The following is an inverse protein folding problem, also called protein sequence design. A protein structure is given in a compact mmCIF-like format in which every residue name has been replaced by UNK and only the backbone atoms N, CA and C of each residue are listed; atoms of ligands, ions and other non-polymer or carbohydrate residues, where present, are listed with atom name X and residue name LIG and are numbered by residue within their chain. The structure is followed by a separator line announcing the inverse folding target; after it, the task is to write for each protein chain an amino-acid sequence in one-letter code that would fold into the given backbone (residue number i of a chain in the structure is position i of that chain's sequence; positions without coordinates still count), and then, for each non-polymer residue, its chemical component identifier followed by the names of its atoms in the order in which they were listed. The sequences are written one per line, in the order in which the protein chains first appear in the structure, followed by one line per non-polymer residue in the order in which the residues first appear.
data_IF_473880114003
#
_entry.id   IF_473880114003
#
_cell.length_a   1.000
_cell.length_b   1.000
_cell.length_c   1.000
_cell.angle_alpha   90.00
_cell.angle_beta   90.00
_cell.angle_gamma   90.00
#
_symmetry.space_group_name_H-M   'P 1'
#
loop_
_entity.id
_entity.type
_entity.pdbx_description
1 polymer ?
#
# COMPACT_ATOMS: atom_id res chain seq x y z
N UNK A 1 13.30 -25.18 -21.95
CA UNK A 1 11.93 -26.05 -22.49
C UNK A 1 10.86 -25.48 -21.65
N UNK A 2 9.75 -25.33 -22.60
CA UNK A 2 8.61 -25.32 -21.71
C UNK A 2 7.96 -26.58 -21.76
N UNK A 3 7.22 -26.95 -21.15
CA UNK A 3 6.51 -28.12 -20.94
C UNK A 3 5.18 -27.37 -21.41
N UNK A 4 4.63 -27.85 -22.15
CA UNK A 4 3.66 -27.99 -22.40
C UNK A 4 2.61 -28.35 -21.37
N UNK A 5 1.41 -27.68 -20.91
CA UNK A 5 0.50 -28.58 -19.84
C UNK A 5 -0.77 -29.23 -20.72
N UNK A 6 -1.02 -30.27 -20.72
CA UNK A 6 -2.36 -30.87 -21.67
C UNK A 6 -3.86 -29.61 -21.72
N UNK A 7 -4.52 -29.54 -22.51
CA UNK A 7 -5.67 -28.99 -22.29
C UNK A 7 -6.80 -29.54 -21.20
N UNK A 8 -6.83 -28.52 -20.10
CA UNK A 8 -8.07 -29.21 -18.69
C UNK A 8 -9.57 -29.00 -19.75
N UNK A 9 -10.51 -30.11 -19.50
CA UNK A 9 -11.51 -30.21 -19.71
C UNK A 9 -12.11 -30.11 -18.41
N UNK A 10 -12.91 -28.89 -18.29
CA UNK A 10 -13.83 -28.59 -16.63
C UNK A 10 -14.09 -27.51 -17.19
N UNK A 11 -15.76 -27.27 -16.04
CA UNK A 11 -16.21 -25.87 -16.51
C UNK A 11 -15.67 -24.64 -15.01
N UNK A 12 -15.81 -23.58 -15.59
CA UNK A 12 -15.37 -22.63 -14.47
C UNK A 12 -15.13 -22.87 -12.97
N UNK A 13 -15.93 -23.20 -12.54
CA UNK A 13 -15.92 -23.54 -10.99
C UNK A 13 -14.61 -24.52 -10.61
N UNK A 14 -14.89 -25.85 -11.25
CA UNK A 14 -13.68 -26.89 -11.17
C UNK A 14 -12.26 -26.28 -11.71
N UNK A 15 -12.28 -25.31 -12.17
CA UNK A 15 -10.81 -25.32 -13.17
C UNK A 15 -10.27 -24.00 -11.50
N UNK A 16 -11.10 -23.09 -11.01
CA UNK A 16 -10.63 -22.75 -9.73
C UNK A 16 -9.63 -23.30 -8.71
N UNK A 17 -11.01 -23.95 -8.80
CA UNK A 17 -10.65 -25.17 -7.18
C UNK A 17 -9.40 -25.93 -7.25
N UNK A 18 -9.07 -27.16 -8.51
CA UNK A 18 -8.09 -27.15 -9.07
C UNK A 18 -7.25 -26.33 -8.76
N UNK A 19 -6.75 -25.12 -9.65
CA UNK A 19 -5.85 -24.42 -9.60
C UNK A 19 -5.78 -23.94 -7.50
N UNK A 20 -6.51 -23.66 -7.14
CA UNK A 20 -6.48 -23.78 -5.80
C UNK A 20 -5.86 -24.99 -5.29
N UNK A 21 -6.11 -26.08 -5.46
CA UNK A 21 -5.29 -27.32 -4.77
C UNK A 21 -3.87 -27.86 -5.15
N UNK A 22 -3.33 -27.44 -6.66
CA UNK A 22 -2.19 -27.30 -7.06
C UNK A 22 -1.49 -26.31 -6.60
N UNK A 23 -1.75 -24.84 -6.85
CA UNK A 23 -1.22 -23.65 -5.40
C UNK A 23 -0.65 -24.14 -4.34
N UNK A 24 -1.60 -25.27 -3.43
CA UNK A 24 -1.45 -25.75 -2.18
C UNK A 24 -0.71 -26.78 -1.87
N UNK A 25 -0.64 -27.30 -3.18
CA UNK A 25 0.03 -28.61 -3.00
C UNK A 25 2.09 -28.33 -3.67
N UNK A 26 1.63 -26.72 -3.94
CA UNK A 26 3.12 -26.51 -4.46
C UNK A 26 3.60 -25.89 -3.09
N UNK A 27 2.90 -24.92 -2.63
CA UNK A 27 2.95 -24.64 -1.28
C UNK A 27 3.47 -25.60 -0.07
N UNK A 28 2.58 -26.67 -0.06
CA UNK A 28 2.97 -27.69 0.95
C UNK A 28 4.08 -28.32 0.81
N UNK A 29 4.46 -28.38 -0.77
CA UNK A 29 6.45 -28.73 -0.68
C UNK A 29 7.40 -28.01 -0.90
N UNK A 30 7.12 -26.88 -0.37
CA UNK A 30 8.00 -25.17 -0.58
C UNK A 30 8.23 -25.16 0.60
N UNK A 31 8.92 -25.99 1.95
CA UNK A 31 9.37 -25.29 3.23
C UNK A 31 9.67 -24.24 3.18
N UNK A 32 10.86 -23.76 2.86
CA UNK A 32 10.89 -22.68 2.75
C UNK A 32 10.17 -21.17 2.51
N UNK A 33 8.88 -21.22 1.76
CA UNK A 33 7.91 -20.26 1.94
C UNK A 33 7.13 -20.70 2.53
N UNK A 34 6.78 -21.95 3.86
CA UNK A 34 6.24 -21.37 4.76
C UNK A 34 6.89 -21.07 6.28
N UNK A 35 8.27 -21.81 6.23
CA UNK A 35 9.02 -20.47 7.44
C UNK A 35 8.53 -19.94 7.09
N UNK A 36 8.73 -19.11 6.03
CA UNK A 36 8.61 -17.29 5.70
C UNK A 36 7.25 -16.96 6.18
N UNK A 37 6.00 -17.47 5.88
CA UNK A 37 4.75 -17.21 5.86
C UNK A 37 4.59 -17.20 7.46
N UNK A 38 5.24 -18.43 8.63
CA UNK A 38 4.97 -18.44 9.77
C UNK A 38 6.22 -16.94 10.35
N UNK A 39 7.46 -16.76 9.97
CA UNK A 39 7.97 -15.69 10.45
C UNK A 39 7.46 -14.84 10.30
N UNK A 40 7.23 -13.91 9.43
CA UNK A 40 6.15 -12.80 8.56
C UNK A 40 5.08 -12.73 9.85
N UNK A 41 4.18 -13.82 9.63
CA UNK A 41 2.92 -13.89 10.79
C UNK A 41 3.17 -13.28 12.52
N UNK A 42 4.43 -14.31 12.93
CA UNK A 42 4.51 -14.40 14.51
C UNK A 42 5.41 -12.66 14.78
N UNK A 43 6.05 -12.21 13.61
CA UNK A 43 6.69 -10.64 13.67
C UNK A 43 5.86 -9.50 13.75
N UNK A 44 4.62 -10.00 12.45
CA UNK A 44 3.80 -9.11 12.51
C UNK A 44 2.78 -9.16 13.80
N UNK A 45 2.13 -10.18 14.34
CA UNK A 45 1.34 -10.47 15.90
C UNK A 45 1.93 -10.16 16.15
N UNK A 46 3.21 -10.23 16.76
CA UNK A 46 3.80 -10.09 18.04
C UNK A 46 3.92 -8.80 18.42
N UNK A 47 4.56 -7.52 17.12
CA UNK A 47 4.86 -6.83 17.38
C UNK A 47 3.11 -5.45 17.30
N UNK A 48 1.94 -5.86 16.31
CA UNK A 48 1.22 -5.16 16.58
C UNK A 48 0.47 -5.26 18.22
N UNK A 49 0.33 -6.94 18.86
CA UNK A 49 0.35 -6.83 19.95
C UNK A 49 0.94 -6.20 21.11
N UNK A 50 1.82 -6.31 20.59
CA UNK A 50 2.80 -5.18 21.97
C UNK A 50 2.42 -3.29 21.74
N UNK A 51 2.41 -3.05 20.86
CA UNK A 51 2.16 -2.18 20.27
C UNK A 51 0.67 -1.67 20.60
N UNK A 52 -0.32 -2.41 20.65
CA UNK A 52 -1.78 -2.35 21.12
C UNK A 52 -1.96 -2.11 22.63
N UNK A 53 -1.18 -2.67 22.88
CA UNK A 53 -1.08 -2.23 24.70
C UNK A 53 -0.16 -0.97 24.99
N UNK A 54 0.24 -0.22 24.47
CA UNK A 54 1.17 1.38 24.18
C UNK A 54 0.10 2.27 23.57
N UNK A 55 -0.63 1.55 22.65
CA UNK A 55 -2.04 2.81 21.99
C UNK A 55 -2.92 3.34 22.70
N UNK A 56 -3.04 4.64 22.44
CA UNK A 56 -4.59 5.44 23.28
C UNK A 56 -4.45 5.97 21.82
N UNK A 57 -4.69 5.41 20.51
CA UNK A 57 -5.74 5.65 19.68
C UNK A 57 -7.25 5.93 19.82
N UNK A 58 -8.09 6.99 19.39
CA UNK A 58 -9.30 6.62 19.80
C UNK A 58 -10.85 5.55 19.01
N UNK A 59 -11.65 6.17 18.47
CA UNK A 59 -12.22 5.43 18.15
C UNK A 59 -11.81 5.09 16.92
N UNK A 60 -12.14 3.86 16.17
CA UNK A 60 -12.13 3.17 15.03
C UNK A 60 -13.24 3.79 14.26
N UNK A 61 -12.71 4.72 13.10
CA UNK A 61 -13.35 5.19 12.30
C UNK A 61 -14.30 4.41 10.91
N UNK A 62 -13.26 3.19 10.86
CA UNK A 62 -13.49 2.24 9.95
C UNK A 62 -14.56 1.35 10.53
N UNK A 63 -14.37 0.86 11.96
CA UNK A 63 -15.04 -0.23 12.01
C UNK A 63 -16.96 0.68 12.41
N UNK A 64 -16.81 1.82 12.56
CA UNK A 64 -17.98 2.99 13.16
C UNK A 64 -18.63 3.03 11.41
N UNK A 65 -17.92 3.64 10.47
CA UNK A 65 -18.47 3.41 9.23
C UNK A 65 -19.09 1.90 8.47
N UNK A 66 -18.48 1.11 8.67
CA UNK A 66 -18.36 -0.37 8.43
C UNK A 66 -20.07 -0.66 8.86
N UNK A 67 -20.41 -0.18 10.67
CA UNK A 67 -21.70 -0.77 11.41
C UNK A 67 -22.55 -0.28 10.48
N UNK A 68 -21.99 1.54 10.42
CA UNK A 68 -23.08 2.19 9.89
C UNK A 68 -23.94 1.63 8.61
N UNK A 69 -22.56 1.16 7.56
CA UNK A 69 -23.26 0.82 6.03
C UNK A 69 -24.27 -0.42 6.44
N UNK A 70 -23.45 -1.04 7.43
CA UNK A 70 -24.36 -2.15 7.32
C UNK A 70 -26.06 -2.40 7.66
N UNK A 71 -26.50 -0.91 8.34
CA UNK A 71 -27.33 -0.29 8.61
C UNK A 71 -28.50 0.55 7.76
N UNK A 72 -27.61 0.55 6.63
CA UNK A 72 -28.15 1.63 5.61
C UNK A 72 -27.85 3.43 5.39
N UNK A 73 -26.80 3.54 6.40
CA UNK A 73 -26.13 4.68 6.93
C UNK A 73 -24.51 4.84 6.22
N UNK A 74 -24.36 6.33 5.85
CA UNK A 74 -22.76 6.64 5.21
C UNK A 74 -22.11 7.38 6.04
N UNK A 75 -23.26 8.25 7.10
CA UNK A 75 -22.45 9.02 8.07
C UNK A 75 -21.84 8.07 9.60
N UNK A 76 -21.01 8.79 9.76
CA UNK A 76 -20.35 8.83 11.50
C UNK A 76 -21.33 9.09 12.87
N UNK A 77 -22.13 8.44 12.81
CA UNK A 77 -23.38 8.57 13.40
C UNK A 77 -23.02 8.54 14.69
N UNK A 78 -21.74 8.10 15.23
CA UNK A 78 -21.58 7.80 16.98
C UNK A 78 -20.27 8.72 17.22
N UNK A 79 -19.39 9.42 16.36
CA UNK A 79 -18.44 9.83 16.15
C UNK A 79 -18.44 11.28 17.00
N UNK A 80 -17.27 11.36 18.09
CA UNK A 80 -17.11 12.16 18.95
C UNK A 80 -15.62 13.42 18.35
N UNK A 81 -14.90 12.94 17.81
CA UNK A 81 -14.06 13.33 16.98
C UNK A 81 -14.20 14.41 15.82
N UNK A 82 -13.50 15.45 15.46
CA UNK A 82 -13.68 16.47 14.21
C UNK A 82 -12.74 16.02 12.87
N UNK A 83 -10.98 15.59 13.39
CA UNK A 83 -9.98 15.74 12.81
C UNK A 83 -10.52 14.99 11.30
N UNK A 84 -10.07 15.59 9.98
CA UNK A 84 -10.37 14.62 8.80
C UNK A 84 -11.50 14.53 8.75
N UNK A 85 -12.52 15.01 9.52
CA UNK A 85 -14.12 14.76 9.19
C UNK A 85 -14.80 16.28 8.61
N UNK A 86 -15.65 15.71 7.52
CA UNK A 86 -16.32 16.83 6.94
C UNK A 86 -17.58 16.45 7.38
N UNK A 87 -18.11 17.55 8.12
CA UNK A 87 -19.72 17.98 9.00
C UNK A 87 -20.44 18.80 7.79
N UNK A 88 -21.58 18.32 7.50
CA UNK A 88 -22.48 19.08 6.70
C UNK A 88 -24.03 18.38 7.32
N UNK A 89 -24.91 19.74 7.22
CA UNK A 89 -25.64 19.55 7.79
C UNK A 89 -26.18 18.45 9.53
N UNK A 90 -24.77 18.94 10.20
CA UNK A 90 -24.43 17.92 11.49
C UNK A 90 -24.85 16.75 11.19
N UNK A 91 -24.08 16.15 10.30
CA UNK A 91 -24.13 14.76 9.84
C UNK A 91 -22.37 14.62 9.54
N UNK A 92 -22.05 13.71 10.49
CA UNK A 92 -20.56 13.50 10.32
C UNK A 92 -19.60 12.82 8.93
N UNK A 93 -18.80 12.74 8.32
CA UNK A 93 -18.78 12.30 6.69
C UNK A 93 -16.83 11.84 7.17
N UNK A 94 -16.84 10.70 6.76
CA UNK A 94 -15.36 10.23 6.55
C UNK A 94 -14.84 10.93 4.94
N UNK A 95 -13.07 11.64 5.06
CA UNK A 95 -13.05 12.39 3.53
C UNK A 95 -12.26 10.85 2.74
N UNK A 96 -12.66 9.84 3.41
CA UNK A 96 -11.27 8.74 2.90
C UNK A 96 -12.13 8.07 1.64
N UNK A 97 -11.37 7.12 1.24
CA UNK A 97 -11.56 6.13 -0.12
C UNK A 97 -12.64 5.31 0.52
N UNK A 98 -13.77 4.25 0.09
CA UNK A 98 -14.42 3.32 0.14
C UNK A 98 -13.77 1.78 0.58
N UNK A 99 -12.41 1.60 0.13
CA UNK A 99 -11.83 0.12 -0.21
C UNK A 99 -11.54 -0.19 1.40
N UNK A 100 -11.02 0.64 1.87
CA UNK A 100 -10.28 0.35 3.72
C UNK A 100 -11.26 0.25 4.36
N UNK A 101 -13.34 0.53 4.22
CA UNK A 101 -13.56 -0.09 5.40
C UNK A 101 -14.32 -1.13 4.74
N UNK A 102 -14.28 -2.00 3.48
CA UNK A 102 -14.83 -3.10 3.17
C UNK A 102 -14.21 -4.45 4.38
N UNK A 103 -12.62 -4.82 4.32
CA UNK A 103 -11.94 -5.67 5.26
C UNK A 103 -13.02 -5.34 7.09
N UNK A 104 -13.90 -4.42 7.28
CA UNK A 104 -14.47 -4.42 8.64
C UNK A 104 -15.46 -4.73 8.45
N UNK A 105 -16.17 -4.56 7.47
CA UNK A 105 -18.09 -5.27 7.12
C UNK A 105 -17.79 -6.64 7.62
N UNK A 106 -17.42 -7.97 7.48
CA UNK A 106 -17.02 -9.34 7.94
C UNK A 106 -17.32 -9.11 9.53
N UNK A 107 -16.87 -8.18 9.64
CA UNK A 107 -16.46 -8.19 11.36
C UNK A 107 -18.05 -7.57 12.25
N UNK A 108 -18.42 -6.77 11.27
CA UNK A 108 -19.54 -6.14 12.28
C UNK A 108 -20.53 -6.79 12.98
N UNK A 109 -20.71 -8.34 12.54
CA UNK A 109 -21.62 -9.22 13.30
C UNK A 109 -21.12 -9.76 14.75
N UNK A 110 -19.62 -9.75 14.58
CA UNK A 110 -18.64 -9.77 16.27
C UNK A 110 -18.82 -8.78 16.83
N UNK A 111 -19.49 -8.01 17.53
CA UNK A 111 -19.04 -6.98 18.73
C UNK A 111 -17.75 -7.27 19.41
N UNK A 112 -17.52 -8.83 20.29
CA UNK A 112 -16.40 -8.39 20.92
C UNK A 112 -15.43 -8.41 20.05
N UNK A 113 -15.22 -8.39 18.44
CA UNK A 113 -14.06 -7.99 18.01
C UNK A 113 -13.39 -6.30 17.84
N UNK A 114 -14.71 -5.49 17.85
CA UNK A 114 -14.92 -4.43 17.73
C UNK A 114 -13.65 -3.48 18.28
N UNK A 115 -13.88 -3.62 20.01
CA UNK A 115 -11.89 -3.21 20.41
C UNK A 115 -11.10 -3.28 19.69
N UNK A 116 -10.71 -4.56 19.22
CA UNK A 116 -9.77 -4.99 18.32
C UNK A 116 -9.42 -5.00 16.76
N UNK A 117 -10.55 -4.52 16.15
CA UNK A 117 -10.89 -4.60 14.35
C UNK A 117 -9.84 -3.86 13.88
N UNK A 118 -9.08 -2.82 14.39
CA UNK A 118 -7.94 -2.33 13.99
C UNK A 118 -6.82 -2.70 13.15
N UNK A 119 -6.45 -3.81 14.68
CA UNK A 119 -5.38 -4.49 14.59
C UNK A 119 -5.28 -5.85 13.89
N UNK A 120 -6.33 -6.38 13.95
CA UNK A 120 -6.86 -7.69 13.31
C UNK A 120 -6.81 -7.11 12.10
N UNK A 121 -7.40 -6.52 11.54
CA UNK A 121 -8.15 -5.71 9.66
C UNK A 121 -6.02 -5.66 9.15
N UNK A 122 -5.31 -4.43 10.27
CA UNK A 122 -4.05 -4.12 9.46
C UNK A 122 -3.17 -5.33 10.06
N UNK A 123 -3.18 -5.95 11.12
CA UNK A 123 -2.33 -7.30 10.72
C UNK A 123 -2.45 -8.47 9.32
N UNK A 124 -3.79 -8.10 9.16
CA UNK A 124 -4.44 -9.75 8.33
C UNK A 124 -4.37 -9.13 6.90
N UNK A 125 -4.40 -7.73 6.73
CA UNK A 125 -3.47 -7.32 5.20
C UNK A 125 -1.94 -6.65 5.08
N UNK A 126 -1.56 -6.50 6.15
CA UNK A 126 0.07 -6.67 6.48
C UNK A 126 0.55 -7.37 6.41
N UNK A 127 0.55 -8.49 6.85
CA UNK A 127 0.92 -9.98 7.08
C UNK A 127 0.35 -10.38 5.66
N UNK A 128 -0.50 -10.34 4.72
CA UNK A 128 -0.52 -10.90 3.28
C UNK A 128 0.28 -10.15 2.18
N UNK A 129 0.41 -8.69 2.70
CA UNK A 129 1.26 -7.95 1.74
C UNK A 129 3.03 -8.31 1.93
N UNK A 130 3.21 -8.61 3.38
CA UNK A 130 4.42 -9.17 3.94
C UNK A 130 4.68 -10.62 3.21
N UNK A 131 3.51 -11.81 3.01
CA UNK A 131 4.15 -12.98 2.63
C UNK A 131 4.10 -12.36 0.90
N UNK A 132 3.45 -11.75 0.01
CA UNK A 132 3.86 -11.96 -1.13
C UNK A 132 5.20 -10.94 -1.90
N UNK A 133 5.68 -10.29 -0.71
CA UNK A 133 7.14 -9.67 -0.93
C UNK A 133 8.38 -11.14 -1.61
N UNK A 134 8.12 -12.50 -1.18
CA UNK A 134 8.93 -13.60 -0.92
C UNK A 134 7.81 -13.89 -2.92
N UNK A 135 7.03 -13.89 -3.51
CA UNK A 135 7.21 -14.23 -4.78
C UNK A 135 7.09 -13.25 -5.55
N UNK A 136 7.50 -11.92 -5.36
CA UNK A 136 7.83 -11.04 -6.03
C UNK A 136 9.18 -11.02 -6.33
N UNK A 137 10.04 -10.97 -4.96
CA UNK A 137 11.14 -11.32 -4.81
C UNK A 137 11.72 -12.59 -6.05
N UNK A 138 10.84 -13.67 -5.60
CA UNK A 138 11.48 -14.73 -6.73
C UNK A 138 11.88 -14.75 -8.31
N UNK A 139 10.41 -14.21 -8.89
CA UNK A 139 9.86 -13.30 -9.83
C UNK A 139 11.02 -12.27 -10.64
N UNK A 140 11.26 -11.37 -9.93
CA UNK A 140 12.12 -10.24 -10.43
C UNK A 140 13.08 -9.93 -9.91
N UNK A 141 13.80 -10.74 -9.07
CA UNK A 141 14.92 -11.05 -8.42
C UNK A 141 16.10 -11.84 -8.74
N UNK A 142 17.00 -12.65 -8.41
CA UNK A 142 18.68 -12.93 -8.73
C UNK A 142 18.12 -14.68 -8.61
N UNK A 143 17.11 -14.95 -7.41
CA UNK A 143 17.25 -16.07 -7.28
C UNK A 143 18.12 -16.28 -5.64
N UNK A 144 18.52 -17.99 -5.31
CA UNK A 144 19.02 -18.08 -3.74
C UNK A 144 19.45 -16.89 -2.95
N UNK A 145 20.17 -17.01 -2.48
CA UNK A 145 20.19 -15.91 -1.21
C UNK A 145 19.76 -14.72 -0.89
N UNK A 146 19.70 -14.17 -2.14
CA UNK A 146 19.18 -12.74 -2.80
C UNK A 146 17.62 -12.45 -2.50
N UNK A 147 16.81 -13.64 -2.94
CA UNK A 147 15.45 -13.95 -2.41
C UNK A 147 15.22 -13.68 -1.37
N UNK A 148 15.78 -14.02 -0.39
CA UNK A 148 15.73 -13.85 1.18
C UNK A 148 15.62 -12.45 1.71
N UNK A 149 16.72 -11.86 1.52
CA UNK A 149 17.26 -10.82 1.69
C UNK A 149 15.95 -9.64 0.97
N UNK A 150 15.60 -9.75 -0.15
CA UNK A 150 14.88 -9.18 -0.89
C UNK A 150 13.79 -9.13 -0.26
N UNK A 151 13.06 -10.61 0.24
CA UNK A 151 11.71 -10.85 1.06
C UNK A 151 11.84 -10.04 1.89
N UNK A 152 12.76 -10.20 3.12
CA UNK A 152 13.00 -9.37 3.81
C UNK A 152 13.06 -7.90 3.80
N UNK A 153 13.62 -6.94 2.52
CA UNK A 153 13.30 -5.78 2.52
C UNK A 153 11.88 -5.44 2.20
N UNK A 154 11.17 -6.00 1.32
CA UNK A 154 9.49 -6.36 1.30
C UNK A 154 8.88 -6.08 2.36
N UNK A 155 8.74 -7.10 3.40
CA UNK A 155 8.85 -6.99 4.62
C UNK A 155 9.05 -6.00 5.71
N UNK A 156 10.03 -5.95 5.91
CA UNK A 156 10.46 -5.35 7.47
C UNK A 156 11.47 -4.01 6.86
N UNK A 157 11.69 -3.86 5.68
CA UNK A 157 12.77 -2.76 5.13
C UNK A 157 11.96 -1.69 4.46
N UNK A 158 10.50 -1.96 4.43
CA UNK A 158 10.05 -0.38 4.23
C UNK A 158 8.66 -0.19 5.65
N UNK A 159 8.11 0.96 4.95
CA UNK A 159 7.39 1.34 5.88
C UNK A 159 5.71 0.34 6.22
N UNK A 160 5.58 -0.77 5.05
CA UNK A 160 4.95 -2.00 5.23
C UNK A 160 4.90 -2.18 6.58
N UNK A 161 5.67 -2.38 7.00
CA UNK A 161 5.98 -3.16 8.84
C UNK A 161 5.51 -1.89 9.83
N UNK A 162 5.84 -0.60 9.62
CA UNK A 162 5.91 0.08 10.72
C UNK A 162 4.09 0.61 10.94
N UNK A 163 3.42 0.78 9.50
CA UNK A 163 2.24 1.40 9.34
C UNK A 163 1.40 -0.05 9.93
N UNK A 164 1.67 -1.36 9.25
CA UNK A 164 0.87 -2.56 9.59
C UNK A 164 0.50 -2.23 11.16
N UNK A 165 1.61 -2.25 12.16
CA UNK A 165 1.59 -2.38 13.42
C UNK A 165 1.58 -1.11 14.07
N UNK A 166 0.90 -0.31 13.46
CA UNK A 166 0.35 1.07 14.43
C UNK A 166 -1.27 1.23 14.45
N UNK A 167 -1.62 0.34 13.42
CA UNK A 167 -3.26 -0.43 13.55
C UNK A 167 -4.03 0.98 13.16
N UNK A 168 -3.57 2.43 12.79
CA UNK A 168 -4.45 3.56 12.41
C UNK A 168 -5.37 3.26 10.94
N UNK A 169 -6.35 3.48 10.92
CA UNK A 169 -7.27 3.48 9.87
C UNK A 169 -6.58 4.58 8.70
N UNK A 170 -6.18 5.54 8.85
CA UNK A 170 -5.18 6.33 7.89
C UNK A 170 -4.21 5.77 7.01
N UNK A 171 -3.34 4.53 7.69
CA UNK A 171 -2.30 3.42 7.04
C UNK A 171 -3.04 2.33 6.39
N UNK A 172 -4.69 2.33 6.65
CA UNK A 172 -4.98 0.79 6.25
C UNK A 172 -4.99 0.93 4.45
N UNK A 173 -5.35 1.95 3.47
CA UNK A 173 -5.11 2.52 2.36
C UNK A 173 -3.71 2.12 1.94
N UNK A 174 -3.08 2.53 2.64
CA UNK A 174 -1.60 2.14 1.96
C UNK A 174 -0.98 0.79 2.48
N UNK A 175 -2.10 -0.09 2.96
CA UNK A 175 -1.38 -1.42 3.23
C UNK A 175 -2.05 -2.23 2.10
N UNK A 176 -3.28 -1.71 1.67
CA UNK A 176 -4.18 -2.46 0.81
C UNK A 176 -3.59 -2.33 -0.43
N UNK A 177 -2.98 -0.62 -0.67
CA UNK A 177 -2.29 -0.30 -2.29
C UNK A 177 -1.06 -1.29 -1.98
N UNK A 178 -0.35 -1.41 -1.39
CA UNK A 178 0.76 -2.65 -1.38
C UNK A 178 0.86 -3.71 -1.83
N UNK A 179 -0.50 -4.54 -1.12
CA UNK A 179 -1.15 -5.74 -1.37
C UNK A 179 -1.07 -6.11 -2.69
N UNK A 180 -2.55 -4.76 -3.24
CA UNK A 180 -3.06 -4.98 -4.41
C UNK A 180 -1.74 -4.74 -5.61
N UNK A 181 -1.07 -3.61 -5.46
CA UNK A 181 0.31 -3.78 -6.15
C UNK A 181 1.01 -4.99 -6.24
N UNK A 182 1.57 -5.76 -4.79
CA UNK A 182 2.02 -6.92 -5.12
C UNK A 182 1.66 -8.00 -5.91
N UNK A 183 0.13 -8.29 -5.63
CA UNK A 183 -0.35 -9.13 -6.81
C UNK A 183 -0.41 -8.09 -8.39
N UNK A 184 -0.44 -7.47 -8.81
CA UNK A 184 -0.59 -6.82 -9.73
C UNK A 184 0.96 -7.09 -10.34
N UNK A 185 1.60 -6.91 -9.92
CA UNK A 185 3.60 -7.17 -9.91
C UNK A 185 3.55 -8.82 -10.30
N UNK A 186 2.78 -9.85 -9.80
CA UNK A 186 2.91 -10.97 -10.16
C UNK A 186 2.25 -11.22 -10.84
N UNK A 187 0.91 -10.71 -10.98
CA UNK A 187 0.06 -11.10 -12.29
C UNK A 187 0.85 -10.67 -13.69
N UNK A 188 1.70 -9.39 -13.62
CA UNK A 188 2.09 -9.10 -14.72
C UNK A 188 3.24 -9.76 -15.48
N UNK A 189 4.18 -10.31 -14.19
CA UNK A 189 4.83 -11.32 -14.41
C UNK A 189 4.54 -12.86 -14.99
N UNK A 190 3.36 -13.13 -14.46
CA UNK A 190 3.06 -14.50 -14.93
C UNK A 190 2.30 -14.82 -16.08
N UNK A 191 0.93 -14.09 -16.24
CA UNK A 191 0.16 -13.73 -17.18
C UNK A 191 -0.04 -12.47 -17.94
N UNK A 192 -0.40 -11.84 -17.72
CA UNK A 192 -0.64 -10.36 -18.22
C UNK A 192 -1.97 -10.49 -18.58
N UNK A 193 -2.83 -11.01 -17.43
CA UNK A 193 -4.37 -10.52 -18.57
C UNK A 193 -4.90 -8.97 -17.72
N UNK A 194 -5.08 -8.68 -19.17
CA UNK A 194 -5.70 -7.32 -19.27
C UNK A 194 -6.46 -7.05 -18.30
N UNK A 195 -7.92 -7.17 -17.87
CA UNK A 195 -8.77 -7.24 -17.01
C UNK A 195 -8.31 -7.52 -15.23
N UNK A 196 -7.37 -8.23 -14.88
CA UNK A 196 -6.76 -8.44 -14.04
C UNK A 196 -6.37 -7.80 -13.04
N UNK A 197 -5.39 -7.13 -13.90
CA UNK A 197 -4.35 -5.86 -14.29
C UNK A 197 -5.02 -4.77 -13.98
N UNK A 198 -6.22 -4.38 -14.91
CA UNK A 198 -7.26 -3.28 -14.50
C UNK A 198 -7.46 -3.38 -13.30
N UNK A 199 -8.68 -4.80 -13.26
CA UNK A 199 -9.09 -4.54 -11.95
C UNK A 199 -8.10 -4.47 -10.30
N UNK A 200 -7.05 -4.66 -10.53
CA UNK A 200 -6.19 -4.95 -9.23
C UNK A 200 -5.55 -3.19 -9.54
N UNK A 201 -5.37 -2.73 -10.29
CA UNK A 201 -5.38 -0.95 -10.82
C UNK A 201 -6.47 -0.66 -9.56
N UNK A 202 -7.65 -0.85 -10.07
CA UNK A 202 -9.40 -0.13 -10.31
C UNK A 202 -9.30 -0.31 -8.47
N UNK A 203 -8.76 -1.56 -7.80
CA UNK A 203 -9.03 -1.82 -6.73
C UNK A 203 -8.29 -0.90 -5.84
N UNK A 204 -6.72 -0.95 -6.26
CA UNK A 204 -5.82 -0.16 -5.33
C UNK A 204 -5.94 1.34 -5.96
N UNK A 205 -6.80 1.73 -6.91
CA UNK A 205 -7.44 3.21 -6.61
C UNK A 205 -8.18 3.26 -5.86
N UNK A 206 -9.37 2.62 -5.49
CA UNK A 206 -10.40 2.84 -4.68
C UNK A 206 -9.71 2.76 -2.89
N UNK A 207 -8.39 2.19 -3.05
CA UNK A 207 -7.91 2.88 -1.51
C UNK A 207 -7.01 3.85 -1.70
N UNK A 208 -6.11 4.16 -2.90
CA UNK A 208 -5.35 5.19 -2.80
C UNK A 208 -5.31 5.75 -4.44
N UNK A 209 -6.16 6.90 -4.81
CA UNK A 209 -6.58 7.45 -5.91
C UNK A 209 -5.40 7.55 -6.61
N UNK A 210 -4.26 7.99 -6.74
CA UNK A 210 -2.54 8.43 -7.13
C UNK A 210 -2.66 6.89 -8.15
N UNK A 211 -3.18 5.60 -7.67
CA UNK A 211 -2.67 4.54 -8.08
C UNK A 211 -3.24 4.08 -9.31
N UNK A 212 -4.67 4.76 -9.79
CA UNK A 212 -5.31 4.81 -10.97
C UNK A 212 -4.03 5.58 -12.49
N UNK A 213 -3.32 5.98 -11.39
CA UNK A 213 -2.10 6.59 -13.22
C UNK A 213 -1.71 5.33 -13.10
N UNK A 214 -1.17 4.69 -12.55
CA UNK A 214 -0.60 2.97 -12.79
C UNK A 214 -0.84 2.23 -14.11
N UNK A 215 -2.69 2.78 -14.74
CA UNK A 215 -2.75 2.32 -15.63
C UNK A 215 -2.46 2.70 -16.93
N UNK A 216 -1.73 3.73 -17.10
CA UNK A 216 -1.06 4.61 -18.36
C UNK A 216 -0.24 3.91 -18.70
N UNK A 217 1.58 3.70 -18.23
CA UNK A 217 2.42 2.78 -18.40
C UNK A 217 1.92 0.90 -18.70
N UNK A 218 1.12 0.52 -17.94
CA UNK A 218 0.73 -1.00 -18.15
C UNK A 218 -0.32 -0.99 -18.96
N UNK A 219 -1.00 -0.28 -19.20
CA UNK A 219 -2.75 -0.29 -20.50
C UNK A 219 -1.82 -0.03 -21.57
N UNK A 220 -1.01 1.00 -21.91
CA UNK A 220 0.05 0.72 -22.79
C UNK A 220 0.84 -0.13 -23.31
N UNK A 221 1.45 -0.50 -22.96
CA UNK A 221 2.29 -1.21 -22.97
C UNK A 221 1.35 -2.95 -23.42
N UNK A 222 0.34 -3.19 -22.66
CA UNK A 222 -0.68 -4.37 -22.56
C UNK A 222 -1.35 -3.95 -24.52
N UNK A 223 -1.55 -2.73 -24.71
CA UNK A 223 -2.28 -2.36 -25.83
C UNK A 223 -1.27 -2.27 -26.99
N UNK A 224 0.06 -2.69 -26.71
CA UNK A 224 1.21 -2.56 -27.75
C UNK A 224 1.55 -4.07 -28.17
N UNK A 225 1.86 -4.46 -27.48
CA UNK A 225 1.56 -6.32 -27.05
C UNK A 225 0.45 -6.98 -27.97
N UNK A 226 -0.73 -6.72 -28.05
CA UNK A 226 -1.90 -7.08 -28.32
C UNK A 226 -1.96 -7.40 -29.17
N UNK A 227 -2.42 -8.35 -29.60
CA UNK A 227 -2.95 -8.48 -31.42
C UNK A 227 -4.40 -8.21 -31.75
N UNK A 228 -5.43 -8.02 -30.85
CA UNK A 228 -6.86 -7.51 -30.74
C UNK A 228 -6.94 -6.69 -29.51
N UNK A 229 -6.50 -4.97 -30.37
CA UNK A 229 -6.38 -4.37 -29.52
C UNK A 229 -7.58 -3.79 -28.81
N UNK A 230 -8.91 -3.86 -29.82
CA UNK A 230 -10.22 -3.56 -28.69
C UNK A 230 -10.46 -4.42 -28.13
N UNK A 231 -10.17 -5.80 -28.08
CA UNK A 231 -10.43 -6.52 -27.17
C UNK A 231 -9.58 -6.16 -25.79
N UNK A 232 -8.36 -5.81 -25.74
CA UNK A 232 -7.52 -5.35 -24.94
C UNK A 232 -8.00 -3.79 -24.17
N UNK A 233 -8.43 -3.37 -24.89
CA UNK A 233 -8.62 -1.84 -24.20
C UNK A 233 -10.49 -1.67 -23.51
N UNK A 234 -10.78 -2.77 -24.15
CA UNK A 234 -12.35 -3.41 -23.31
C UNK A 234 -12.21 -4.08 -22.18
N UNK A 235 -11.45 -4.92 -22.29
CA UNK A 235 -10.69 -5.48 -20.92
C UNK A 235 -10.17 -4.88 -19.75
N UNK A 236 -9.18 -3.38 -20.18
CA UNK A 236 -8.53 -2.68 -19.60
C UNK A 236 -9.92 -1.31 -19.24
N UNK A 237 -10.73 -0.87 -19.94
CA UNK A 237 -11.78 -0.09 -19.59
C UNK A 237 -12.77 0.00 -18.85
N UNK A 238 -13.29 -1.47 -18.64
CA UNK A 238 -14.66 -2.14 -17.91
C UNK A 238 -14.21 -2.03 -16.52
N UNK A 239 -13.13 -2.82 -16.11
CA UNK A 239 -12.56 -2.37 -14.40
C UNK A 239 -12.34 -0.67 -14.06
N UNK A 240 -11.45 -0.31 -15.01
CA UNK A 240 -10.88 1.26 -14.41
C UNK A 240 -12.12 2.12 -14.32
N UNK A 241 -12.88 2.03 -15.71
CA UNK A 241 -14.41 2.69 -15.22
C UNK A 241 -15.51 2.49 -14.56
N UNK A 242 -15.37 1.00 -14.15
CA UNK A 242 -15.85 0.43 -12.72
C UNK A 242 -15.12 0.84 -11.48
N UNK A 243 -14.13 1.26 -11.09
CA UNK A 243 -13.60 1.71 -10.57
C UNK A 243 -13.64 3.25 -9.82
N UNK A 244 -14.03 4.11 -10.90
CA UNK A 244 -13.73 5.48 -11.04
C UNK A 244 -15.32 5.52 -10.53
N UNK A 245 -16.64 5.16 -11.28
CA UNK A 245 -17.58 5.34 -10.97
C UNK A 245 -18.35 5.21 -9.66
N UNK A 246 -18.01 3.68 -8.98
CA UNK A 246 -17.65 3.50 -7.95
C UNK A 246 -17.47 4.75 -7.12
N UNK A 247 -15.98 5.15 -6.84
CA UNK A 247 -15.70 6.83 -5.99
C UNK A 247 -16.56 7.46 -6.47
N UNK A 248 -17.34 8.02 -7.80
CA UNK A 248 -17.77 9.04 -8.34
C UNK A 248 -19.22 8.69 -7.13
N UNK A 249 -20.05 7.47 -7.54
CA UNK A 249 -21.57 6.88 -6.59
C UNK A 249 -21.00 6.68 -4.99
N UNK A 250 -19.72 6.78 -4.64
CA UNK A 250 -19.47 6.95 -3.15
C UNK A 250 -19.28 8.50 -2.64
N UNK A 251 -18.58 9.17 -3.52
CA UNK A 251 -18.41 10.48 -3.32
C UNK A 251 -20.02 11.25 -3.56
N UNK A 252 -20.45 10.89 -4.13
CA UNK A 252 -22.14 11.67 -4.34
C UNK A 252 -23.07 11.49 -3.21
N UNK A 253 -23.03 9.89 -2.90
CA UNK A 253 -23.84 9.65 -1.51
C UNK A 253 -23.55 10.15 -0.18
N UNK A 254 -22.19 10.72 0.42
CA UNK A 254 -21.99 11.42 1.03
C UNK A 254 -21.79 13.15 0.97
N UNK A 255 -21.38 13.10 -0.24
CA UNK A 255 -21.00 15.10 -0.60
C UNK A 255 -22.10 15.57 -1.51
N UNK A 256 -23.51 14.96 -2.33
CA UNK A 256 -23.92 15.56 -2.65
C UNK A 256 -23.38 15.96 -4.31
N UNK A 257 -22.01 15.28 -4.69
CA UNK A 257 -20.81 15.66 -5.86
C UNK A 257 -20.42 14.61 -6.20
N UNK A 258 -19.94 14.08 -7.38
CA UNK A 258 -19.43 12.86 -7.59
C UNK A 258 -17.76 13.16 -7.32
N UNK A 259 -17.29 14.47 -7.44
CA UNK A 259 -16.08 14.77 -7.62
C UNK A 259 -15.47 15.50 -6.39
N UNK A 260 -16.52 15.78 -5.53
CA UNK A 260 -16.09 16.53 -4.05
C UNK A 260 -15.36 14.69 -3.56
N UNK A 261 -14.39 15.11 -3.10
CA UNK A 261 -13.58 13.78 -2.23
C UNK A 261 -13.57 13.73 -0.41
N UNK A 262 -14.41 15.32 -0.52
CA UNK A 262 -14.09 15.43 1.47
C UNK A 262 -12.64 16.06 1.86
N UNK A 263 -11.81 16.09 0.47
CA UNK A 263 -10.34 16.39 1.48
C UNK A 263 -10.60 18.36 1.09
N UNK A 264 -10.61 18.83 0.33
CA UNK A 264 -11.17 20.19 0.42
C UNK A 264 -11.78 20.65 1.72
N UNK A 265 -12.86 20.11 2.17
CA UNK A 265 -13.57 20.91 3.02
C UNK A 265 -14.00 20.04 4.72
N UNK A 266 -12.96 19.20 4.76
CA UNK A 266 -12.67 18.32 5.93
C UNK A 266 -11.58 19.19 6.56
N UNK A 267 -12.56 19.24 8.02
CA UNK A 267 -11.98 19.87 9.61
C UNK A 267 -10.73 19.42 9.15
N UNK A 268 -9.64 20.42 9.68
CA UNK A 268 -7.84 19.52 9.75
C UNK A 268 -7.75 20.78 10.67
N UNK A 269 -6.09 20.77 11.11
CA UNK A 269 -5.38 21.51 12.51
C UNK A 269 -4.66 22.53 11.41
N UNK A 270 -5.30 24.17 12.24
CA UNK A 270 -4.64 25.21 11.52
C UNK A 270 -3.24 25.32 10.47
N UNK A 271 -1.81 24.64 11.10
CA UNK A 271 -0.97 24.72 10.42
C UNK A 271 -0.98 23.76 8.51
N UNK A 272 -2.02 22.69 9.16
CA UNK A 272 -2.39 22.10 7.56
C UNK A 272 -3.27 22.80 7.13
N UNK A 273 -4.46 23.47 7.87
CA UNK A 273 -5.30 24.16 7.06
C UNK A 273 -4.88 25.24 5.98
N UNK A 274 -4.10 26.23 6.51
CA UNK A 274 -3.37 27.23 6.19
C UNK A 274 -2.28 26.76 4.54
N UNK A 275 -1.77 25.53 4.72
CA UNK A 275 -1.14 24.62 3.03
C UNK A 275 -2.33 24.33 2.48
N UNK A 276 -3.49 23.95 2.54
CA UNK A 276 -4.47 23.14 2.20
C UNK A 276 -4.93 24.55 1.32
N UNK A 277 -5.65 25.94 2.09
CA UNK A 277 -5.98 27.32 1.40
C UNK A 277 -4.74 27.66 -0.08
N UNK A 278 -3.82 27.02 0.22
CA UNK A 278 -2.74 27.15 -1.50
C UNK A 278 -3.11 26.54 -2.80
N UNK A 279 -4.32 25.66 -2.30
CA UNK A 279 -4.47 24.65 -3.42
C UNK A 279 -3.90 23.11 -2.61
N UNK A 280 -5.34 22.20 -2.59
CA UNK A 280 -5.19 20.81 -2.41
C UNK A 280 -3.94 20.44 -3.41
N UNK A 281 -3.70 20.19 -4.29
CA UNK A 281 -2.53 19.74 -5.66
C UNK A 281 -1.95 21.15 -5.74
N UNK A 282 -0.84 21.53 -5.32
CA UNK A 282 0.02 22.90 -5.69
C UNK A 282 1.32 22.34 -6.17
N UNK A 283 2.07 23.51 -6.70
CA UNK A 283 3.38 23.24 -7.19
C UNK A 283 3.82 23.46 -5.89
N UNK A 284 3.28 24.74 -4.86
CA UNK A 284 4.10 25.27 -4.37
C UNK A 284 4.29 24.13 -2.98
N UNK A 285 4.10 23.25 -2.66
CA UNK A 285 4.38 22.20 -1.92
C UNK A 285 5.25 21.39 -2.54
N UNK A 286 5.92 21.92 -3.10
CA UNK A 286 6.65 20.07 -4.14
C UNK A 286 8.07 20.49 -3.37
N UNK A 287 8.33 21.99 -3.02
CA UNK A 287 10.09 22.27 -2.67
C UNK A 287 9.63 21.72 -1.13
N UNK A 288 9.32 21.59 -0.28
CA UNK A 288 9.11 20.92 1.11
C UNK A 288 8.71 20.09 1.36
N UNK A 289 7.70 19.45 0.17
CA UNK A 289 7.83 17.78 0.31
C UNK A 289 8.92 17.07 -0.26
N UNK A 290 9.51 18.04 -1.27
CA UNK A 290 10.85 16.91 -1.78
C UNK A 290 11.77 17.15 -0.70
N UNK A 291 12.25 17.82 0.20
CA UNK A 291 13.23 17.83 1.01
C UNK A 291 13.06 17.55 2.21
N UNK A 292 11.28 17.50 2.63
CA UNK A 292 11.35 16.02 4.07
C UNK A 292 11.46 14.42 2.88
N UNK A 293 11.25 14.28 2.06
CA UNK A 293 11.13 13.04 1.34
C UNK A 293 12.42 12.67 1.28
N UNK A 294 13.64 13.53 0.76
CA UNK A 294 15.13 13.12 0.44
C UNK A 294 15.72 13.67 2.17
N UNK A 295 15.28 14.66 2.60
CA UNK A 295 16.42 15.52 3.60
C UNK A 295 15.60 15.07 5.41
N UNK A 296 14.34 14.64 5.16
CA UNK A 296 13.98 14.93 6.26
C UNK A 296 14.72 13.95 7.37
N UNK A 297 14.82 14.59 8.85
CA UNK A 297 16.15 13.89 9.69
C UNK A 297 15.20 13.75 10.86
N UNK A 298 16.19 13.04 11.82
CA UNK A 298 15.82 13.03 13.53
C UNK A 298 16.48 13.86 13.82
N UNK A 299 15.56 14.64 15.00
CA UNK A 299 15.89 15.25 16.34
C UNK A 299 16.73 14.68 17.16
N UNK A 300 17.61 14.98 17.88
CA UNK A 300 18.60 14.16 18.75
C UNK A 300 17.91 14.22 20.41
N UNK A 301 17.04 13.22 20.93
CA UNK A 301 16.27 13.92 22.58
C UNK A 301 17.30 13.56 23.59
N UNK A 302 17.24 13.90 24.88
CA UNK A 302 18.08 13.53 26.23
C UNK A 302 17.21 12.24 26.21
N UNK A 303 16.35 11.75 26.41
CA UNK A 303 15.70 10.77 26.82
C UNK A 303 15.45 9.25 25.83
N UNK A 304 15.24 8.25 25.49
CA UNK A 304 15.21 7.16 24.95
C UNK A 304 13.67 7.51 24.36
N UNK A 305 13.91 6.78 23.21
CA UNK A 305 14.44 6.26 21.77
C UNK A 305 15.61 7.21 21.54
N UNK A 306 16.01 8.80 22.00
CA UNK A 306 17.13 9.60 21.92
C UNK A 306 16.78 10.03 20.53
N UNK A 307 16.16 9.64 19.42
CA UNK A 307 16.30 10.14 18.19
C UNK A 307 14.46 10.30 17.97
N UNK A 308 14.15 11.03 17.47
CA UNK A 308 12.90 11.30 17.53
C UNK A 308 12.86 11.79 15.48
N UNK A 309 11.82 11.07 14.97
CA UNK A 309 11.55 11.34 13.72
C UNK A 309 10.44 12.53 13.42
N UNK A 310 10.89 13.67 12.30
CA UNK A 310 9.82 14.90 11.99
C UNK A 310 8.47 14.16 12.03
N UNK A 311 7.62 14.94 12.84
CA UNK A 311 6.77 14.72 12.65
C UNK A 311 5.36 14.94 11.42
N UNK A 312 6.12 15.38 10.29
CA UNK A 312 5.07 15.34 8.67
C UNK A 312 5.95 14.52 8.35
N UNK A 313 6.80 13.09 9.06
CA UNK A 313 7.18 12.44 7.85
C UNK A 313 8.78 12.41 7.63
N UNK A 314 9.92 11.65 7.45
CA UNK A 314 10.68 11.87 7.16
C UNK A 314 11.68 11.36 5.78
N UNK A 315 12.94 10.98 5.67
CA UNK A 315 13.77 10.24 4.56
C UNK A 315 13.75 9.41 4.01
N UNK A 316 13.19 8.87 2.75
CA UNK A 316 12.94 7.47 2.38
C UNK A 316 14.42 6.72 2.53
N UNK A 317 15.69 8.05 2.28
CA UNK A 317 16.88 6.97 2.84
C UNK A 317 17.24 7.02 3.79
N UNK A 318 16.82 7.57 4.81
CA UNK A 318 17.08 7.18 6.17
C UNK A 318 15.60 5.63 6.51
N UNK A 319 14.41 5.85 5.98
CA UNK A 319 13.68 4.66 6.43
C UNK A 319 14.14 3.18 5.77
N UNK A 320 14.48 3.53 4.26
CA UNK A 320 14.73 2.37 3.21
C UNK A 320 15.78 2.74 2.19
N UNK A 321 16.91 2.98 2.66
CA UNK A 321 18.33 3.21 1.67
C UNK A 321 18.28 2.05 0.93
N UNK A 322 17.71 1.07 0.53
CA UNK A 322 17.75 0.16 -0.63
C UNK A 322 17.11 0.33 -1.94
N UNK A 323 16.24 1.32 -1.85
CA UNK A 323 15.67 2.52 -3.07
C UNK A 323 17.06 2.50 -3.80
N UNK A 324 17.85 3.27 -3.43
CA UNK A 324 18.91 3.79 -3.90
C UNK A 324 19.70 2.43 -5.05
N UNK A 325 19.39 1.20 -4.66
CA UNK A 325 19.72 -0.20 -5.62
C UNK A 325 19.02 0.17 -7.09
N UNK A 326 17.91 0.91 -7.24
CA UNK A 326 16.68 0.60 -7.97
C UNK A 326 17.23 1.42 -9.38
N UNK A 327 18.18 2.43 -9.11
CA UNK A 327 18.93 3.72 -9.48
C UNK A 327 19.97 2.61 -10.79
N UNK A 328 20.26 1.22 -10.39
CA UNK A 328 21.06 0.55 -11.01
C UNK A 328 20.20 -0.49 -12.06
N UNK A 329 19.17 -0.45 -12.35
CA UNK A 329 18.14 -1.05 -13.02
C UNK A 329 17.96 -0.45 -14.19
N UNK A 330 18.63 -1.17 -15.77
CA UNK A 330 18.50 -0.60 -16.78
C UNK A 330 17.62 0.01 -17.66
N UNK A 331 17.63 1.33 -17.55
CA UNK A 331 16.47 1.82 -18.54
C UNK A 331 16.37 1.41 -19.89
N UNK A 332 17.25 1.02 -20.31
CA UNK A 332 16.75 0.32 -21.96
C UNK A 332 15.53 -1.22 -21.82
N UNK A 333 15.63 -1.47 -20.75
CA UNK A 333 14.72 -2.75 -20.57
C UNK A 333 13.04 -1.91 -20.53
N UNK A 334 12.26 -2.21 -21.01
CA UNK A 334 10.62 -2.00 -21.11
C UNK A 334 9.79 -2.30 -20.08
N UNK A 335 10.36 -3.68 -19.20
CA UNK A 335 9.72 -3.60 -17.76
C UNK A 335 10.52 -2.60 -17.12
N UNK A 336 11.64 -1.86 -16.90
CA UNK A 336 12.48 -1.02 -16.02
C UNK A 336 11.44 0.31 -16.24
N UNK A 337 11.35 0.74 -17.62
CA UNK A 337 10.70 1.87 -17.91
C UNK A 337 9.19 1.97 -17.96
N UNK A 338 8.41 0.92 -17.67
CA UNK A 338 6.97 0.56 -17.26
C UNK A 338 6.89 1.14 -15.71
N UNK A 339 8.16 0.13 -14.70
CA UNK A 339 8.21 0.47 -13.58
C UNK A 339 8.45 1.86 -13.21
N UNK A 340 9.56 2.48 -13.54
CA UNK A 340 9.92 3.58 -13.43
C UNK A 340 8.78 4.86 -13.83
N UNK A 341 7.85 4.35 -14.93
CA UNK A 341 6.88 5.48 -15.04
C UNK A 341 5.52 5.39 -14.11
N UNK A 342 5.52 4.11 -13.19
CA UNK A 342 5.10 4.38 -12.48
C UNK A 342 4.73 4.81 -11.15
N UNK A 343 6.39 4.81 -10.92
CA UNK A 343 6.86 5.63 -9.92
C UNK A 343 6.66 7.14 -9.83
N UNK A 344 7.06 7.45 -11.20
CA UNK A 344 7.03 9.40 -11.26
C UNK A 344 5.69 9.70 -11.25
N UNK A 345 4.93 8.59 -11.76
CA UNK A 345 3.62 9.40 -12.04
C UNK A 345 2.50 9.43 -10.51
N UNK A 346 3.08 8.54 -9.97
CA UNK A 346 1.96 8.26 -8.52
C UNK A 346 2.81 9.27 -7.76
N UNK A 347 4.25 9.31 -7.73
CA UNK A 347 4.90 10.63 -6.99
C UNK A 347 4.43 12.03 -7.17
N UNK A 348 4.54 12.18 -8.21
CA UNK A 348 3.60 13.87 -9.21
C UNK A 348 2.60 13.96 -8.25
N UNK A 349 1.18 13.26 -7.91
CA UNK A 349 0.25 13.92 -7.04
C UNK A 349 1.01 14.10 -5.60
N UNK A 350 1.54 13.22 -5.04
CA UNK A 350 2.51 13.29 -3.61
C UNK A 350 2.82 13.99 -3.35
N UNK A 351 3.50 14.74 -4.10
CA UNK A 351 4.60 15.94 -4.17
C UNK A 351 3.59 16.69 -4.24
N UNK A 352 2.61 17.07 -4.82
CA UNK A 352 2.02 18.37 -5.63
C UNK A 352 0.89 18.32 -3.84
N UNK A 353 0.56 17.58 -3.23
CA UNK A 353 -0.49 17.22 -2.37
C UNK A 353 0.23 18.50 -1.04
N UNK A 354 -0.95 18.83 -0.13
CA UNK A 354 -0.79 19.69 1.09
C UNK A 354 -0.11 18.94 2.07
N UNK A 355 -0.68 17.62 2.17
CA UNK A 355 -0.55 17.38 3.22
C UNK A 355 1.06 16.75 3.93
N UNK A 356 1.74 16.65 3.05
CA UNK A 356 3.28 16.34 3.21
C UNK A 356 3.68 14.96 2.80
N UNK A 357 4.14 14.27 3.98
CA UNK A 357 4.52 12.59 4.44
C UNK A 357 3.84 12.26 5.04
N UNK A 358 2.31 13.47 5.39
CA UNK A 358 1.48 12.45 6.79
C UNK A 358 1.95 12.35 7.96
N UNK A 359 1.41 13.39 8.29
CA UNK A 359 1.43 13.94 9.93
C UNK A 359 1.31 12.24 11.10
N UNK A 360 2.07 12.80 11.99
CA UNK A 360 1.88 11.76 13.37
C UNK A 360 2.73 10.61 12.42
N UNK A 361 3.49 9.71 11.46
CA UNK A 361 3.90 9.07 11.14
C UNK A 361 5.49 8.58 11.17
N UNK A 362 5.79 7.51 10.89
CA UNK A 362 7.47 6.92 11.16
C UNK A 362 7.64 6.91 9.17
N UNK A 363 8.46 7.59 9.12
CA UNK A 363 8.50 7.93 8.08
C UNK A 363 7.83 8.75 6.69
N UNK A 364 7.72 8.74 5.47
CA UNK A 364 7.31 9.19 4.31
C UNK A 364 5.58 8.67 4.08
N UNK A 365 4.97 8.14 4.65
CA UNK A 365 4.05 7.22 4.24
C UNK A 365 3.57 7.35 2.90
N UNK A 366 3.13 8.51 2.13
CA UNK A 366 2.78 8.44 0.98
C UNK A 366 3.77 7.50 -0.28
N UNK A 367 4.67 7.60 0.07
CA UNK A 367 5.90 6.55 -0.60
C UNK A 367 5.22 5.54 -0.65
N UNK A 368 4.62 4.89 -0.17
CA UNK A 368 3.70 3.64 -0.39
C UNK A 368 3.08 2.87 -1.69
N UNK A 369 2.72 4.69 -1.93
CA UNK A 369 2.39 4.03 -3.48
C UNK A 369 2.76 3.82 -4.35
N UNK A 370 4.57 3.71 -4.46
CA UNK A 370 5.26 3.65 -5.14
C UNK A 370 6.33 2.79 -4.72
N UNK A 371 6.24 2.70 -3.57
CA UNK A 371 7.54 1.70 -2.87
C UNK A 371 7.16 0.38 -3.89
N UNK A 372 6.25 -0.17 -4.22
CA UNK A 372 6.19 -1.35 -3.95
C UNK A 372 6.81 -1.94 -5.73
N UNK A 373 7.13 -0.56 -6.65
CA UNK A 373 7.34 -0.48 -7.78
C UNK A 373 8.92 -0.52 -7.93
N UNK A 374 9.32 0.70 -6.95
CA UNK A 374 10.96 0.28 -6.26
C UNK A 374 11.21 -0.71 -6.01
N UNK A 375 10.56 -1.47 -5.04
CA UNK A 375 10.93 -2.87 -5.09
C UNK A 375 11.41 -4.20 -5.87
N UNK A 376 10.43 -3.87 -7.18
CA UNK A 376 10.62 -4.63 -8.36
C UNK A 376 11.61 -4.18 -8.93
N UNK A 377 12.38 -2.87 -9.16
CA UNK A 377 13.60 -2.25 -9.29
C UNK A 377 14.73 -2.75 -8.82
N UNK A 378 14.49 -2.62 -7.88
CA UNK A 378 16.01 -3.15 -6.67
C UNK A 378 16.09 -4.78 -6.99
N UNK A 379 15.09 -5.06 -7.11
CA UNK A 379 14.81 -7.09 -7.10
C UNK A 379 15.28 -7.13 -8.62
N UNK A 380 15.21 -6.55 -9.70
CA UNK A 380 15.93 -6.17 -11.15
C UNK A 380 17.72 -6.13 -11.33
N UNK A 381 17.60 -4.99 -10.54
CA UNK A 381 19.09 -4.72 -10.21
C UNK A 381 19.94 -5.56 -9.59
N UNK A 382 19.54 -5.89 -9.00
CA UNK A 382 20.40 -7.45 -8.08
C UNK A 382 20.91 -8.43 -9.05
N UNK A 383 19.92 -8.32 -10.33
CA UNK A 383 20.53 -9.82 -11.07
C UNK A 383 21.78 -9.68 -10.97
N UNK A 384 22.25 -8.53 -11.78
CA UNK A 384 23.93 -8.41 -12.06
C UNK A 384 24.53 -7.58 -10.24
N UNK A 385 24.51 -7.65 -9.25
CA UNK A 385 24.79 -6.98 -9.09
C UNK A 385 24.14 -6.96 -7.31
N UNK A 386 24.56 -8.49 -6.69
CA UNK A 386 24.27 -9.03 -5.28
C UNK A 386 25.57 -9.18 -4.19
N UNK A 387 26.07 -8.00 -3.63
CA UNK A 387 27.24 -7.68 -3.09
C UNK A 387 26.94 -7.49 -1.54
N UNK A 388 28.38 -7.27 -0.94
CA UNK A 388 27.72 -6.88 0.14
C UNK A 388 27.41 -5.22 1.02
N UNK A 389 27.71 -4.12 -0.37
CA UNK A 389 27.00 -3.64 -0.28
C UNK A 389 25.27 -3.17 -0.28
N UNK A 390 24.97 -3.79 -1.14
CA UNK A 390 23.52 -4.21 -1.23
C UNK A 390 22.90 -5.04 -0.05
N UNK A 391 23.52 -6.04 0.65
CA UNK A 391 23.12 -6.63 2.22
C UNK A 391 23.08 -5.50 3.37
N UNK A 392 24.39 -4.77 2.66
CA UNK A 392 24.52 -3.37 3.71
C UNK A 392 23.15 -2.72 3.99
N UNK A 393 22.77 -2.02 3.22
CA UNK A 393 21.41 -1.12 2.32
C UNK A 393 20.13 -1.89 2.69
N UNK A 394 19.83 -2.94 2.39
CA UNK A 394 18.85 -3.34 2.75
C UNK A 394 18.72 -4.29 4.45
N UNK A 395 19.98 -4.43 4.66
CA UNK A 395 20.34 -4.25 6.32
C UNK A 395 19.61 -3.09 7.24
N UNK A 396 20.13 -1.56 6.74
CA UNK A 396 20.00 -0.63 7.19
C UNK A 396 18.84 -0.68 6.67
N UNK A 397 18.01 -0.72 6.38
CA UNK A 397 16.56 -0.42 5.78
C UNK A 397 15.91 -0.88 6.96
N UNK A 398 16.14 -2.51 7.09
CA UNK A 398 15.80 -3.50 8.67
C UNK A 398 15.44 -2.68 9.49
N UNK A 399 16.85 -2.09 9.75
CA UNK A 399 17.24 -1.93 11.26
C UNK A 399 16.55 -0.60 11.03
N UNK A 400 16.60 0.63 10.70
CA UNK A 400 15.49 1.98 10.39
C UNK A 400 14.35 1.58 10.94
N UNK A 401 13.64 0.49 10.08
CA UNK A 401 12.12 0.38 10.32
C UNK A 401 11.80 -0.24 11.37
N UNK A 402 12.84 -1.23 11.87
CA UNK A 402 12.97 -1.48 13.59
C UNK A 402 12.75 -0.78 14.66
N UNK A 403 13.71 0.52 14.16
CA UNK A 403 13.73 1.62 14.67
C UNK A 403 12.24 2.31 15.15
N UNK A 404 11.91 2.39 13.71
CA UNK A 404 10.36 2.84 14.16
C UNK A 404 9.43 2.41 14.76
N UNK A 405 9.37 1.03 14.62
CA UNK A 405 9.00 0.53 15.46
C UNK A 405 9.16 0.76 17.04
N UNK A 406 9.97 0.67 17.56
CA UNK A 406 10.28 1.06 18.89
C UNK A 406 10.02 2.32 19.08
N UNK A 407 10.39 3.28 18.10
CA UNK A 407 9.94 4.66 18.45
C UNK A 407 7.91 4.77 18.59
N UNK A 408 7.90 3.95 18.28
CA UNK A 408 6.13 4.01 17.90
C UNK A 408 5.62 3.55 19.31
N UNK A 409 6.15 2.70 19.94
CA UNK A 409 5.79 2.00 21.28
C UNK A 409 6.12 2.78 22.31
N UNK A 410 7.31 3.57 22.02
CA UNK A 410 7.75 4.56 23.39
C UNK A 410 7.74 5.92 22.92
N UNK A 411 6.95 6.44 22.26
CA UNK A 411 6.65 8.11 22.10
C UNK A 411 6.07 8.48 23.03
#
# INVERSE_FOLDING_TARGET
MPMFSPPMQGGLPVRALEWVRLRAAQLRNDRGAIVWMAIVAALYCGATFVRSQASDWGPDHMMILATDIAQGRVDLSSLTTINDIVTIDGRHYQAMSLLPTVPYLPLVPFEFLWPFSRWVVSAAIGISAGWLALPVARRYGPGGSATWWLASLGAFGTLLFTLTIEGNFYYLAHLEAVLLTFLLLIEWHDRRRAWLIALLIGLAALARPTLILVAVPFGLALLAESKDRVRTAVALAVPLLGAIAVTAAWDFVRFGSPTETGYGIAWIEAPLARLRDQGLFSLVHVPNNVALFLGGGFTVRETFPWLEPSSLGHSILLTTPAVLIAFAASLRDRLNQILWASVILTAIPVFLFYGGGGAATYGYRYEMDFVPFLFALVAIALKDRFGNLEKILIGLSVVFVVYGYVWQVYK
#
